data_IF_446389379936
#
_entry.id   IF_446389379936
#
_cell.length_a   1.000
_cell.length_b   1.000
_cell.length_c   1.000
_cell.angle_alpha   90.00
_cell.angle_beta   90.00
_cell.angle_gamma   90.00
#
_symmetry.space_group_name_H-M   'P 1'
#
loop_
_entity.id
_entity.type
_entity.pdbx_description
1 polymer ?
#
# COMPACT_ATOMS: atom_id res chain seq x y z
N UNK A 1 13.19 -22.26 -4.73
CA UNK A 1 12.69 -21.65 -3.69
C UNK A 1 11.41 -22.08 -3.51
N UNK A 2 10.73 -22.68 -2.12
CA UNK A 2 9.42 -22.29 -2.34
C UNK A 2 8.42 -21.53 -1.76
N UNK A 3 7.30 -21.22 -2.87
CA UNK A 3 6.55 -20.20 -2.43
C UNK A 3 5.40 -20.50 -1.24
N UNK A 4 5.46 -19.56 -0.22
CA UNK A 4 5.23 -19.74 1.12
C UNK A 4 4.44 -18.75 1.71
N UNK A 5 2.63 -18.40 1.68
CA UNK A 5 2.08 -17.84 2.36
C UNK A 5 1.15 -18.54 3.71
N UNK A 6 1.40 -17.54 4.95
CA UNK A 6 1.31 -17.59 6.36
C UNK A 6 0.73 -17.05 6.75
N UNK A 7 -1.05 -16.18 6.52
CA UNK A 7 -1.83 -15.71 6.88
C UNK A 7 -1.60 -14.38 8.15
N UNK A 8 -1.24 -15.51 9.20
CA UNK A 8 -1.24 -14.54 10.73
C UNK A 8 0.36 -13.91 10.04
N UNK A 9 1.49 -14.70 10.12
CA UNK A 9 2.59 -13.73 9.83
C UNK A 9 2.56 -12.63 9.27
N UNK A 10 1.85 -12.51 7.77
CA UNK A 10 1.60 -11.43 6.95
C UNK A 10 0.55 -10.36 7.32
N UNK A 11 -0.40 -11.24 8.48
CA UNK A 11 -0.91 -9.53 9.03
C UNK A 11 0.05 -9.08 10.43
N UNK A 12 0.68 -9.97 11.29
CA UNK A 12 1.36 -9.16 11.87
C UNK A 12 2.46 -8.38 11.12
N UNK A 13 2.66 -8.55 10.33
CA UNK A 13 4.22 -8.18 9.64
C UNK A 13 3.01 -6.54 8.81
N UNK A 14 1.94 -6.83 8.48
CA UNK A 14 1.27 -5.12 8.01
C UNK A 14 1.07 -5.31 9.20
N UNK A 15 0.82 -5.16 10.37
CA UNK A 15 0.07 -4.30 11.41
C UNK A 15 1.68 -3.32 11.96
N UNK A 16 3.03 -4.25 11.56
CA UNK A 16 4.06 -3.42 12.38
C UNK A 16 4.64 -2.91 11.40
N UNK A 17 4.21 -2.87 9.91
CA UNK A 17 4.49 -1.79 9.16
C UNK A 17 3.94 -0.67 9.30
N UNK A 18 2.61 -0.86 9.13
CA UNK A 18 1.52 0.00 8.98
C UNK A 18 1.58 1.31 10.15
N UNK A 19 2.35 0.51 11.21
CA UNK A 19 2.37 1.33 13.04
C UNK A 19 4.23 2.55 12.25
N UNK A 20 4.93 2.00 11.48
CA UNK A 20 5.87 3.17 10.98
C UNK A 20 5.24 3.65 10.41
N UNK A 21 4.84 3.43 9.03
CA UNK A 21 3.89 4.79 8.42
C UNK A 21 3.14 5.31 9.22
N UNK A 22 2.15 5.31 9.97
CA UNK A 22 1.54 5.78 10.82
C UNK A 22 2.48 6.99 11.76
N UNK A 23 3.51 6.44 12.65
CA UNK A 23 4.55 7.35 13.37
C UNK A 23 5.15 8.27 12.37
N UNK A 24 5.76 7.83 10.84
CA UNK A 24 6.34 8.74 9.51
C UNK A 24 4.87 9.72 9.26
N UNK A 25 3.71 9.57 9.31
CA UNK A 25 2.89 10.50 8.52
C UNK A 25 2.52 11.63 9.89
N UNK A 26 2.95 10.97 11.06
CA UNK A 26 2.64 12.22 12.58
C UNK A 26 3.81 12.79 12.47
N UNK A 27 4.88 12.60 12.36
CA UNK A 27 6.27 13.19 12.14
C UNK A 27 6.66 14.31 10.87
N UNK A 28 5.71 13.87 9.78
CA UNK A 28 6.09 14.85 8.67
C UNK A 28 4.52 15.95 8.54
N UNK A 29 3.43 15.65 9.49
CA UNK A 29 3.03 16.46 10.18
C UNK A 29 3.08 17.30 10.89
N UNK A 30 4.09 17.29 11.86
CA UNK A 30 5.00 17.77 12.50
C UNK A 30 5.86 19.34 11.97
N UNK A 31 6.63 18.46 10.72
CA UNK A 31 7.21 19.54 9.80
C UNK A 31 6.47 20.07 8.99
N UNK A 32 5.38 19.87 8.28
CA UNK A 32 4.49 21.16 7.77
C UNK A 32 4.56 21.65 8.87
N UNK A 33 3.90 21.99 10.09
CA UNK A 33 3.04 22.87 11.09
C UNK A 33 4.98 23.48 11.48
N UNK A 34 6.02 23.10 11.38
CA UNK A 34 7.19 24.08 11.95
C UNK A 34 7.61 24.58 10.54
N UNK A 35 7.10 24.57 9.34
CA UNK A 35 7.13 25.21 8.35
C UNK A 35 6.85 26.01 7.94
N UNK A 36 5.39 26.19 8.87
CA UNK A 36 4.47 27.13 8.48
C UNK A 36 4.94 28.11 9.49
N UNK A 37 5.08 27.25 10.75
CA UNK A 37 5.40 29.10 11.73
C UNK A 37 6.58 29.18 11.44
N UNK A 38 7.92 28.89 11.17
CA UNK A 38 8.75 29.60 10.65
C UNK A 38 8.61 30.33 9.53
N UNK A 39 7.41 30.07 8.71
CA UNK A 39 7.23 30.86 7.94
C UNK A 39 6.43 32.07 8.29
N UNK A 40 5.29 32.15 9.34
CA UNK A 40 4.80 33.08 9.55
C UNK A 40 5.99 33.65 11.08
N UNK A 41 6.68 33.64 11.24
CA UNK A 41 8.07 34.37 11.89
C UNK A 41 7.67 35.61 12.10
N UNK A 42 7.66 36.72 12.91
CA UNK A 42 7.66 37.79 12.55
C UNK A 42 8.69 38.55 12.87
N UNK A 43 9.54 37.49 13.94
CA UNK A 43 10.89 38.09 14.95
C UNK A 43 12.00 37.83 13.65
N UNK A 44 12.38 36.79 13.29
CA UNK A 44 13.00 36.33 12.32
C UNK A 44 13.38 37.16 10.87
N UNK A 45 13.89 37.89 10.48
CA UNK A 45 13.93 39.44 9.82
C UNK A 45 15.22 39.24 9.15
N UNK A 46 14.99 39.79 7.65
CA UNK A 46 16.32 40.45 6.68
C UNK A 46 16.17 39.15 5.68
N UNK A 47 17.03 39.83 4.74
CA UNK A 47 17.07 39.17 2.78
C UNK A 47 17.44 37.31 3.31
N UNK A 48 18.66 37.05 4.19
CA UNK A 48 18.94 35.86 4.59
C UNK A 48 17.69 34.58 5.17
N UNK A 49 16.56 35.01 6.17
CA UNK A 49 15.64 34.65 6.54
C UNK A 49 14.20 34.77 5.79
N UNK A 50 14.37 35.69 5.00
CA UNK A 50 12.85 35.93 4.71
C UNK A 50 13.13 34.75 3.09
N UNK A 51 14.10 34.79 3.01
CA UNK A 51 14.30 33.79 1.53
C UNK A 51 15.04 32.38 1.79
N UNK A 52 14.87 32.04 3.11
CA UNK A 52 15.10 30.97 3.70
C UNK A 52 13.18 30.28 4.24
N UNK A 53 12.32 30.94 4.39
CA UNK A 53 11.07 30.66 4.61
C UNK A 53 10.39 30.40 3.41
N UNK A 54 10.51 30.91 2.30
CA UNK A 54 10.37 30.88 0.83
C UNK A 54 10.53 29.60 0.17
N UNK A 55 12.26 29.13 0.54
CA UNK A 55 12.17 28.15 0.48
C UNK A 55 12.42 26.55 1.00
N UNK A 56 11.84 26.84 2.16
CA UNK A 56 11.44 25.70 2.84
C UNK A 56 9.79 25.42 3.01
N UNK A 57 9.35 26.51 2.40
CA UNK A 57 7.66 26.26 1.87
C UNK A 57 7.71 25.99 0.87
N UNK A 58 9.11 26.50 -0.20
CA UNK A 58 8.54 25.80 -1.74
C UNK A 58 9.06 24.26 -2.05
N UNK A 59 9.75 23.82 -0.81
CA UNK A 59 10.67 22.43 -1.22
C UNK A 59 10.65 21.59 0.06
N UNK A 60 10.61 21.34 1.38
CA UNK A 60 10.18 20.69 2.58
C UNK A 60 8.69 20.19 2.92
N UNK A 61 7.68 21.45 2.83
CA UNK A 61 6.57 21.14 2.55
C UNK A 61 6.07 20.47 1.37
N UNK A 62 6.28 20.74 0.66
CA UNK A 62 5.84 19.66 -0.68
C UNK A 62 6.44 17.93 -0.40
N UNK A 63 7.42 18.24 0.27
CA UNK A 63 8.12 16.56 0.49
C UNK A 63 7.70 16.07 1.75
N UNK A 64 7.15 16.79 2.43
CA UNK A 64 6.56 16.42 3.80
C UNK A 64 5.12 15.76 3.45
N UNK A 65 4.37 17.00 2.30
CA UNK A 65 3.11 16.57 1.93
C UNK A 65 3.00 14.92 1.47
N UNK A 66 4.33 15.09 0.39
CA UNK A 66 4.21 13.49 -0.52
C UNK A 66 4.63 12.45 0.51
N UNK A 67 5.59 12.61 1.12
CA UNK A 67 5.49 11.75 2.18
C UNK A 67 4.58 11.08 3.09
N UNK A 68 3.76 12.05 3.42
CA UNK A 68 2.16 11.82 3.91
C UNK A 68 1.38 10.79 3.39
N UNK A 69 1.53 11.13 1.48
CA UNK A 69 1.19 10.25 0.82
C UNK A 69 1.05 9.30 0.52
N UNK A 70 2.86 9.03 0.62
CA UNK A 70 2.81 8.01 -0.16
C UNK A 70 2.58 6.68 1.27
N UNK A 71 2.87 7.06 2.95
CA UNK A 71 2.78 6.21 3.67
C UNK A 71 0.92 5.59 4.10
N UNK A 72 0.57 6.88 3.66
CA UNK A 72 -1.25 6.58 3.64
C UNK A 72 -1.54 5.16 2.46
N UNK A 73 -1.19 5.71 1.58
CA UNK A 73 -0.45 4.67 0.13
C UNK A 73 -0.48 3.26 0.60
N UNK A 74 0.77 3.31 1.03
CA UNK A 74 1.37 2.05 1.84
C UNK A 74 0.89 1.84 2.63
N UNK A 75 0.15 1.78 3.86
CA UNK A 75 -0.62 1.13 4.67
C UNK A 75 -2.11 0.98 3.95
N UNK A 76 -2.65 1.30 3.09
CA UNK A 76 -3.81 1.08 2.57
C UNK A 76 -3.43 -0.36 1.46
N UNK A 77 -2.54 -0.26 0.53
CA UNK A 77 -1.61 -1.29 0.39
C UNK A 77 -1.25 -2.72 0.90
N UNK A 78 -0.44 -2.45 2.13
CA UNK A 78 -0.30 -3.03 3.02
C UNK A 78 -1.71 -4.22 3.62
N UNK A 79 -2.49 -3.40 3.82
CA UNK A 79 -3.91 -4.09 4.20
C UNK A 79 -5.08 -4.73 3.17
N UNK A 80 -4.67 -4.21 1.99
CA UNK A 80 -5.38 -4.95 1.03
C UNK A 80 -4.81 -6.70 0.56
N UNK A 81 -3.46 -6.14 0.61
CA UNK A 81 -2.78 -7.39 -0.15
C UNK A 81 -2.91 -9.27 0.61
N UNK A 82 -3.20 -9.29 1.89
CA UNK A 82 -3.86 -10.08 2.41
C UNK A 82 -5.44 -10.52 2.14
N UNK A 83 -6.05 -9.43 2.03
CA UNK A 83 -7.12 -10.14 1.63
C UNK A 83 -7.47 -10.38 -0.06
N UNK A 84 -6.35 -9.77 -1.21
CA UNK A 84 -6.48 -9.66 -2.45
C UNK A 84 -5.76 -11.34 -2.51
N UNK A 85 -4.86 -11.62 -1.36
CA UNK A 85 -4.59 -13.05 -1.53
C UNK A 85 -5.71 -14.17 -1.69
N UNK A 86 -6.18 -13.46 -0.41
CA UNK A 86 -7.28 -14.59 -0.27
C UNK A 86 -8.10 -15.07 -0.71
N UNK A 87 -8.66 -13.55 -1.72
CA UNK A 87 -9.60 -13.80 -2.70
C UNK A 87 -9.00 -14.58 -4.15
N UNK A 88 -7.79 -14.13 -4.37
CA UNK A 88 -7.12 -15.08 -5.65
C UNK A 88 -6.30 -16.03 -5.53
N UNK A 89 -6.53 -16.64 -4.12
CA UNK A 89 -5.69 -18.13 -3.94
C UNK A 89 -6.48 -18.47 -3.04
N UNK A 90 -6.43 -18.77 -1.63
CA UNK A 90 -6.91 -19.43 -0.54
C UNK A 90 -7.16 -18.59 0.38
N UNK A 91 -8.16 -19.01 1.61
CA UNK A 91 -8.47 -18.37 2.48
C UNK A 91 -7.61 -19.06 3.56
N UNK A 92 -7.02 -19.98 3.51
CA UNK A 92 -6.18 -19.77 4.55
C UNK A 92 -4.72 -20.32 4.44
N UNK A 93 -3.62 -20.66 4.99
CA UNK A 93 -2.22 -21.21 4.51
C UNK A 93 -1.78 -21.94 3.53
N UNK A 94 -0.87 -21.33 2.95
CA UNK A 94 -0.56 -22.07 1.20
C UNK A 94 0.51 -22.16 1.41
N UNK A 95 0.97 -23.62 1.21
CA UNK A 95 2.89 -23.77 1.08
C UNK A 95 2.85 -24.99 0.16
N UNK A 96 3.39 -24.01 -0.97
CA UNK A 96 3.68 -24.83 -1.82
C UNK A 96 4.37 -26.35 -2.36
N UNK A 97 4.98 -26.50 -1.71
CA UNK A 97 5.61 -27.84 -1.37
C UNK A 97 4.71 -28.81 -0.62
N UNK A 98 3.60 -28.63 0.00
CA UNK A 98 2.53 -29.34 0.74
C UNK A 98 1.72 -29.58 -0.21
N UNK A 99 1.04 -28.27 -1.30
CA UNK A 99 0.07 -28.78 -2.27
C UNK A 99 1.03 -29.48 -3.12
N UNK A 100 1.79 -29.22 -3.64
CA UNK A 100 2.92 -30.23 -4.73
C UNK A 100 2.90 -32.23 -4.09
N UNK A 101 3.38 -31.74 -2.56
CA UNK A 101 2.98 -33.54 -2.20
C UNK A 101 1.75 -33.73 -2.15
N UNK A 102 0.35 -33.25 -1.99
CA UNK A 102 -1.20 -33.58 -2.11
C UNK A 102 -0.94 -34.16 -3.20
N UNK A 103 -1.10 -33.40 -4.39
CA UNK A 103 -1.37 -33.76 -5.71
C UNK A 103 -0.53 -34.92 -5.79
N UNK A 104 1.02 -34.92 -5.50
CA UNK A 104 1.61 -36.35 -5.88
C UNK A 104 0.33 -37.72 -5.13
N UNK A 105 0.05 -37.68 -3.73
CA UNK A 105 -0.85 -37.99 -3.40
C UNK A 105 -1.89 -38.65 -3.91
N UNK A 106 -2.62 -37.94 -4.32
CA UNK A 106 -3.58 -37.80 -5.30
C UNK A 106 -3.93 -38.41 -6.24
N UNK A 107 -2.77 -38.13 -7.02
CA UNK A 107 -2.22 -38.97 -8.40
C UNK A 107 -2.06 -40.92 -8.22
N UNK A 108 -1.38 -41.04 -6.60
CA UNK A 108 -0.99 -42.44 -6.31
C UNK A 108 -2.42 -43.57 -5.95
N UNK A 109 -2.82 -42.13 -5.03
CA UNK A 109 -4.63 -43.06 -4.72
C UNK A 109 -5.35 -42.99 -5.92
N UNK A 110 -5.69 -42.25 -7.05
CA UNK A 110 -5.91 -42.46 -8.64
C UNK A 110 -5.51 -43.68 -8.80
N UNK A 111 -4.16 -44.17 -8.90
CA UNK A 111 -3.54 -45.28 -9.42
C UNK A 111 -4.26 -46.89 -9.03
N UNK A 112 -3.90 -46.26 -7.58
CA UNK A 112 -4.28 -47.66 -6.86
C UNK A 112 -5.88 -47.89 -6.76
N UNK A 113 -7.21 -46.67 -6.69
CA UNK A 113 -8.39 -47.06 -7.06
C UNK A 113 -8.62 -47.42 -8.79
N UNK A 114 -8.13 -47.42 -9.47
CA UNK A 114 -7.84 -47.63 -10.78
C UNK A 114 -7.36 -49.19 -11.77
N UNK A 115 -6.63 -49.40 -10.34
CA UNK A 115 -6.16 -50.94 -10.31
C UNK A 115 -7.29 -51.69 -9.29
N UNK A 116 -7.76 -51.06 -8.68
CA UNK A 116 -8.74 -52.27 -7.83
C UNK A 116 -10.12 -51.93 -8.36
N UNK A 117 -10.30 -50.88 -9.12
CA UNK A 117 -11.55 -50.87 -9.89
C UNK A 117 -12.37 -51.88 -10.75
N UNK A 118 -11.27 -52.34 -11.40
CA UNK A 118 -11.55 -53.78 -11.98
C UNK A 118 -11.93 -55.32 -11.52
N UNK A 119 -11.93 -54.95 -9.83
CA UNK A 119 -12.29 -55.68 -8.85
C UNK A 119 -13.80 -55.51 -8.12
N UNK A 120 -14.13 -54.07 -7.75
CA UNK A 120 -15.30 -53.92 -7.27
C UNK A 120 -15.90 -52.03 -8.18
N UNK A 121 -16.94 -52.29 -8.92
CA UNK A 121 -17.57 -51.40 -9.32
C UNK A 121 -17.75 -49.58 -8.26
N UNK A 122 -17.92 -49.93 -6.95
CA UNK A 122 -17.77 -48.98 -6.18
C UNK A 122 -16.20 -48.11 -5.92
N UNK A 123 -15.27 -48.83 -6.20
CA UNK A 123 -14.03 -48.09 -6.16
C UNK A 123 -14.08 -46.77 -7.09
N UNK A 124 -15.11 -47.02 -8.19
CA UNK A 124 -14.72 -46.01 -9.38
C UNK A 124 -15.19 -44.68 -8.58
N UNK A 125 -16.13 -44.75 -7.69
CA UNK A 125 -16.35 -42.85 -7.55
C UNK A 125 -14.77 -42.37 -6.38
N UNK A 126 -14.41 -43.36 -6.04
CA UNK A 126 -12.99 -42.45 -5.28
C UNK A 126 -12.13 -42.20 -6.43
N UNK A 127 -12.08 -42.82 -7.72
CA UNK A 127 -11.46 -41.88 -8.46
C UNK A 127 -11.90 -40.29 -8.53
N UNK A 128 -13.10 -40.52 -9.31
CA UNK A 128 -13.53 -39.19 -9.21
C UNK A 128 -13.35 -37.99 -7.92
N UNK A 129 -13.54 -38.51 -6.74
CA UNK A 129 -13.43 -37.38 -6.15
C UNK A 129 -11.29 -37.52 -6.06
N UNK A 130 -11.09 -38.53 -5.75
CA UNK A 130 -9.61 -37.67 -5.60
C UNK A 130 -9.09 -36.90 -7.23
N UNK A 131 -9.59 -37.16 -8.55
CA UNK A 131 -9.88 -36.33 -9.95
C UNK A 131 -9.90 -35.14 -8.85
N UNK A 132 -11.02 -34.94 -8.44
CA UNK A 132 -11.68 -33.67 -8.13
C UNK A 132 -10.59 -32.84 -7.10
N UNK A 133 -10.15 -33.74 -6.06
CA UNK A 133 -9.33 -32.84 -5.04
C UNK A 133 -7.67 -32.19 -5.63
N UNK A 134 -7.31 -33.32 -7.06
CA UNK A 134 -6.12 -33.22 -7.65
C UNK A 134 -6.50 -31.46 -8.44
N UNK A 135 -7.30 -31.04 -9.09
CA UNK A 135 -8.04 -30.67 -9.96
C UNK A 135 -8.11 -29.43 -9.05
N UNK A 136 -8.44 -28.95 -7.75
CA UNK A 136 -8.45 -28.00 -7.03
C UNK A 136 -7.16 -28.02 -6.08
N UNK A 137 -6.28 -28.92 -6.16
CA UNK A 137 -5.07 -28.48 -5.57
C UNK A 137 -3.98 -28.00 -6.71
N UNK A 138 -4.59 -28.25 -7.71
CA UNK A 138 -3.73 -27.24 -9.51
C UNK A 138 -3.95 -26.15 -9.39
N UNK A 139 -5.73 -26.21 -9.24
CA UNK A 139 -5.82 -24.62 -9.07
C UNK A 139 -5.51 -23.82 -8.06
N UNK A 140 -4.96 -24.04 -6.92
CA UNK A 140 -4.87 -23.46 -6.10
C UNK A 140 -3.09 -23.10 -6.08
N UNK A 141 -2.60 -24.34 -6.89
CA UNK A 141 -1.26 -23.86 -7.17
C UNK A 141 -1.03 -22.66 -8.16
N UNK A 142 -1.82 -23.11 -9.59
CA UNK A 142 -1.71 -21.61 -10.30
C UNK A 142 -1.79 -20.43 -10.40
N UNK A 143 -3.11 -20.51 -9.50
CA UNK A 143 -3.49 -18.95 -8.36
C UNK A 143 -2.54 -18.42 -7.52
N UNK A 144 -1.68 -19.40 -6.92
CA UNK A 144 -0.31 -19.04 -5.90
C UNK A 144 0.50 -18.15 -6.91
N UNK A 145 1.08 -18.69 -7.82
CA UNK A 145 1.71 -18.96 -9.19
C UNK A 145 1.36 -17.38 -9.78
N UNK A 146 0.12 -17.13 -10.05
CA UNK A 146 -0.19 -15.94 -10.69
C UNK A 146 -0.56 -14.79 -9.92
N UNK A 147 -0.64 -15.38 -8.47
CA UNK A 147 -0.57 -13.93 -7.48
C UNK A 147 0.67 -13.32 -7.38
N UNK A 148 1.95 -14.49 -7.18
CA UNK A 148 3.26 -13.96 -7.15
C UNK A 148 3.56 -13.41 -8.23
N UNK A 149 3.42 -13.22 -9.36
CA UNK A 149 3.50 -12.71 -10.49
C UNK A 149 3.03 -11.46 -10.69
N UNK A 150 2.10 -11.23 -9.98
CA UNK A 150 0.91 -10.20 -10.29
C UNK A 150 1.23 -9.10 -9.53
N UNK A 151 1.32 -9.52 -7.96
CA UNK A 151 1.31 -8.75 -6.67
C UNK A 151 1.93 -7.55 -6.44
N UNK A 152 3.46 -7.77 -6.77
CA UNK A 152 3.61 -6.56 -6.57
C UNK A 152 3.35 -5.30 -7.55
N UNK A 153 2.89 -5.06 -8.20
CA UNK A 153 2.26 -4.41 -9.11
C UNK A 153 0.89 -3.27 -8.70
N UNK A 154 -0.06 -3.87 -7.39
CA UNK A 154 -0.13 -3.37 -6.64
C UNK A 154 0.54 -2.04 -6.02
N UNK A 155 1.74 -2.04 -6.10
CA UNK A 155 2.64 -0.82 -5.46
C UNK A 155 3.22 -0.08 -6.12
N UNK A 156 3.37 -0.31 -7.59
CA UNK A 156 4.11 0.51 -8.91
C UNK A 156 3.57 1.99 -8.53
N UNK A 157 2.27 2.49 -8.10
CA UNK A 157 2.02 3.89 -8.20
C UNK A 157 2.53 4.43 -6.99
N UNK A 158 3.20 3.63 -5.89
CA UNK A 158 3.24 3.81 -4.58
C UNK A 158 4.83 4.25 -4.89
N UNK A 159 5.78 3.38 -5.41
CA UNK A 159 6.88 3.27 -5.94
C UNK A 159 7.26 4.66 -6.71
N UNK A 160 6.20 4.76 -7.74
CA UNK A 160 6.56 6.19 -8.64
C UNK A 160 6.74 7.28 -7.88
N UNK A 161 5.77 7.47 -6.82
CA UNK A 161 5.66 8.22 -5.66
C UNK A 161 6.94 8.64 -4.79
N UNK A 162 7.32 7.48 -4.37
CA UNK A 162 8.68 7.63 -3.80
C UNK A 162 10.16 7.97 -4.15
N UNK A 163 9.92 7.50 -5.58
CA UNK A 163 10.63 7.68 -6.72
C UNK A 163 10.93 8.87 -6.79
N UNK A 164 9.94 9.61 -6.95
CA UNK A 164 9.58 11.31 -6.97
C UNK A 164 10.43 11.58 -5.75
N UNK A 165 9.60 11.22 -4.49
CA UNK A 165 10.42 12.36 -3.43
C UNK A 165 11.66 12.11 -3.36
N UNK A 166 12.18 10.72 -3.31
CA UNK A 166 13.98 10.74 -3.33
C UNK A 166 14.76 12.01 -4.57
N UNK A 167 14.32 11.86 -5.22
CA UNK A 167 14.40 12.68 -6.95
C UNK A 167 14.60 14.16 -6.02
N UNK A 168 13.26 14.82 -5.42
CA UNK A 168 13.51 15.72 -5.04
C UNK A 168 14.21 16.23 -3.48
N UNK A 169 14.64 15.18 -2.94
CA UNK A 169 15.05 14.97 -1.42
C UNK A 169 17.08 15.14 -2.07
N UNK A 170 16.95 15.11 -2.12
CA UNK A 170 18.16 14.75 -3.75
C UNK A 170 18.76 15.95 -4.46
N UNK A 171 17.64 16.55 -4.76
CA UNK A 171 18.27 18.04 -5.40
C UNK A 171 18.12 19.12 -4.25
N UNK A 172 17.25 18.99 -3.32
CA UNK A 172 17.31 19.28 -1.94
C UNK A 172 18.48 19.77 -1.33
N UNK A 173 19.28 18.45 -1.33
CA UNK A 173 20.74 18.01 -0.37
C UNK A 173 21.95 18.61 -1.27
N UNK A 174 21.32 19.29 -2.55
CA UNK A 174 22.40 18.72 -3.54
C UNK A 174 23.34 20.43 -3.25
N UNK A 175 22.66 21.74 -2.54
CA UNK A 175 23.46 22.15 -2.22
C UNK A 175 23.50 23.77 -2.80
N UNK A 176 22.76 23.53 -3.99
CA UNK A 176 22.67 24.07 -5.08
C UNK A 176 21.42 25.57 -4.57
N UNK A 177 20.66 25.29 -3.87
CA UNK A 177 19.47 26.32 -3.49
C UNK A 177 20.66 27.68 -2.40
N UNK A 178 21.69 27.82 -2.24
CA UNK A 178 22.58 28.56 -1.75
C UNK A 178 22.67 29.23 -2.07
N UNK A 179 23.17 30.43 -2.38
CA UNK A 179 24.03 31.75 -2.79
C UNK A 179 25.14 32.36 -1.95
N UNK A 180 25.87 32.07 -1.25
CA UNK A 180 26.81 33.04 -0.67
C UNK A 180 27.23 34.04 -1.17
N UNK A 181 27.43 34.64 -2.49
CA UNK A 181 27.00 36.36 -2.70
C UNK A 181 26.34 36.77 -2.29
N UNK A 182 24.97 36.28 -2.64
CA UNK A 182 23.92 37.40 -1.77
C UNK A 182 23.06 36.84 -0.76
N UNK A 183 23.98 35.32 0.49
CA UNK A 183 22.94 35.20 1.45
C UNK A 183 21.89 34.74 1.54
N UNK A 184 21.24 34.42 0.33
CA UNK A 184 20.06 33.98 0.54
C UNK A 184 19.85 32.42 0.02
N UNK A 185 18.84 31.52 -0.05
CA UNK A 185 18.39 31.14 -0.63
C UNK A 185 17.38 30.86 -1.81
N UNK A 186 17.52 29.96 -3.08
CA UNK A 186 16.49 29.88 -4.10
C UNK A 186 16.26 28.23 -4.45
N UNK A 187 15.39 28.61 -5.13
CA UNK A 187 14.25 27.53 -6.33
C UNK A 187 15.36 27.13 -7.67
N UNK A 188 15.37 28.45 -8.01
CA UNK A 188 15.90 28.40 -9.59
C UNK A 188 16.95 27.65 -10.08
N UNK A 189 17.82 26.70 -9.30
CA UNK A 189 19.09 25.66 -9.56
C UNK A 189 18.56 24.44 -9.39
N UNK A 190 17.28 24.48 -8.47
CA UNK A 190 16.96 23.13 -8.28
C UNK A 190 15.47 23.08 -9.28
N UNK A 191 15.82 21.38 -9.35
CA UNK A 191 14.90 20.34 -10.84
C UNK A 191 13.52 20.35 -9.69
N UNK A 192 12.59 20.87 -9.81
CA UNK A 192 11.18 21.25 -9.59
C UNK A 192 10.27 20.04 -9.27
N UNK A 193 10.60 19.49 -10.72
CA UNK A 193 9.40 19.17 -11.57
C UNK A 193 9.02 17.43 -10.43
N UNK A 194 9.49 17.23 -9.25
CA UNK A 194 9.18 16.22 -8.55
C UNK A 194 7.96 16.61 -8.19
N UNK A 195 7.68 17.85 -7.63
CA UNK A 195 6.40 18.80 -6.91
C UNK A 195 5.31 18.54 -7.97
N UNK A 196 5.40 18.70 -8.76
CA UNK A 196 4.27 18.37 -10.02
C UNK A 196 2.99 17.20 -9.61
N UNK A 197 3.48 15.77 -9.39
CA UNK A 197 3.19 14.55 -8.79
C UNK A 197 2.91 13.69 -7.39
N UNK A 198 3.66 14.80 -6.59
CA UNK A 198 3.23 15.30 -5.30
C UNK A 198 1.94 16.62 -5.07
N UNK A 199 2.32 17.20 -5.59
CA UNK A 199 0.56 18.35 -5.65
C UNK A 199 -0.34 17.34 -6.37
N UNK A 200 -0.77 16.32 -7.43
CA UNK A 200 -1.72 15.59 -7.30
C UNK A 200 -2.14 14.68 -6.60
N UNK A 201 -1.00 14.03 -5.70
CA UNK A 201 -1.24 12.75 -4.87
C UNK A 201 -2.06 13.66 -3.65
N UNK A 202 -1.40 15.26 -3.56
CA UNK A 202 -2.09 16.04 -2.28
C UNK A 202 -3.51 16.11 -2.35
N UNK A 203 -3.72 16.72 -3.54
CA UNK A 203 -4.92 16.92 -4.29
C UNK A 203 -6.35 16.07 -3.88
N UNK A 204 -6.14 14.49 -4.49
CA UNK A 204 -6.69 13.05 -4.57
C UNK A 204 -6.86 13.13 -3.19
N UNK A 205 -6.10 13.18 -2.14
CA UNK A 205 -5.80 13.00 -0.59
C UNK A 205 -6.75 13.98 0.29
N UNK A 206 -6.95 15.31 -0.22
CA UNK A 206 -7.73 16.04 -0.12
C UNK A 206 -9.95 16.13 -0.33
N UNK A 207 -9.59 15.96 -1.89
CA UNK A 207 -10.56 15.56 -2.35
C UNK A 207 -11.19 13.72 -1.56
N UNK A 208 -10.51 13.15 -0.89
CA UNK A 208 -11.07 11.90 -0.54
C UNK A 208 -11.60 12.05 0.60
N UNK A 209 -10.74 13.05 1.53
CA UNK A 209 -10.82 13.77 2.55
C UNK A 209 -12.42 14.21 2.74
N UNK A 210 -12.68 14.91 1.72
CA UNK A 210 -14.19 15.79 1.63
C UNK A 210 -14.77 14.91 1.37
N UNK A 211 -14.72 13.83 0.41
CA UNK A 211 -16.29 13.51 0.26
C UNK A 211 -16.02 11.97 1.48
N UNK A 212 -15.41 11.66 2.29
CA UNK A 212 -15.83 11.23 2.94
C UNK A 212 -16.26 11.87 4.74
N UNK A 213 -16.21 12.82 4.78
CA UNK A 213 -16.91 13.96 5.37
C UNK A 213 -18.15 13.91 5.23
N UNK A 214 -18.13 14.29 3.75
CA UNK A 214 -19.82 14.19 2.78
C UNK A 214 -20.50 12.70 3.54
N UNK A 215 -20.06 11.73 3.13
CA UNK A 215 -20.84 10.61 3.45
C UNK A 215 -21.26 10.68 4.90
N UNK A 216 -20.10 10.97 5.74
CA UNK A 216 -20.32 10.94 7.31
C UNK A 216 -21.48 11.34 8.02
N UNK A 217 -21.94 12.80 7.07
CA UNK A 217 -22.73 13.72 7.40
C UNK A 217 -24.23 13.07 6.88
N UNK A 218 -23.98 12.90 6.03
CA UNK A 218 -25.41 12.09 5.55
C UNK A 218 -25.74 10.84 6.29
N UNK A 219 -25.29 9.69 6.38
CA UNK A 219 -25.07 8.58 7.29
C UNK A 219 -25.45 9.46 8.49
N UNK A 220 -25.08 10.38 9.14
CA UNK A 220 -25.52 10.65 10.51
C UNK A 220 -27.24 11.38 10.43
N UNK A 221 -27.45 12.07 9.14
CA UNK A 221 -29.20 12.37 9.02
C UNK A 221 -29.84 12.13 8.59
N UNK A 222 -29.25 10.60 8.12
CA UNK A 222 -29.89 9.20 7.75
C UNK A 222 -30.58 8.11 9.23
N UNK A 223 -29.29 8.22 9.78
CA UNK A 223 -29.69 7.55 11.26
C UNK A 223 -30.77 8.59 12.34
N UNK A 224 -30.73 10.21 12.13
CA UNK A 224 -31.85 10.94 12.77
C UNK A 224 -32.91 11.40 12.28
N UNK A 225 -33.80 9.85 11.27
CA UNK A 225 -34.83 10.39 10.75
C UNK A 225 -36.08 9.20 11.85
N UNK A 226 -35.45 8.94 13.22
CA UNK A 226 -36.67 8.95 14.10
C UNK A 226 -38.08 9.40 14.26
N UNK A 227 -37.71 10.41 13.88
CA UNK A 227 -38.79 11.50 13.91
C UNK A 227 -39.70 11.85 13.03
N UNK A 228 -39.53 10.81 12.04
CA UNK A 228 -40.67 11.03 11.17
C UNK A 228 -41.40 9.83 10.84
N UNK A 229 -40.75 8.90 11.67
CA UNK A 229 -41.53 7.57 12.28
C UNK A 229 -42.97 8.02 13.20
N UNK A 230 -42.70 8.97 13.70
CA UNK A 230 -43.59 9.29 15.07
C UNK A 230 -45.17 10.74 14.89
N UNK A 231 -45.16 10.28 13.53
CA UNK A 231 -46.18 11.22 12.62
C UNK A 231 -47.39 10.39 12.14
#
# INVERSE_FOLDING_TARGET
>A
MSLNMFLGEVKSQTESINQVYAEGIEAMQQVIVAIELFYMDGKLQGKTYNSAKTYFKATYRPLAQGMICLCEDLIRLNNAFPEQFQAAVATTDVQEAEVERQIQQANRHIREAEVLSAVSPTITSSIFIFEAIKRQLQDVLNRLHTFNASSSKMFDSAMDLAEQLSRGLAEIQSGKAWNAATGTFSTQKLKMDWTKPVAVAWQKRLMQKEKQDFCTYEESMGEDKSWLESA
#
